data_IF_449433081163
#
_entry.id   IF_449433081163
#
_cell.length_a   1.000
_cell.length_b   1.000
_cell.length_c   1.000
_cell.angle_alpha   90.00
_cell.angle_beta   90.00
_cell.angle_gamma   90.00
#
_symmetry.space_group_name_H-M   'P 1'
#
loop_
_entity.id
_entity.type
_entity.pdbx_description
1 polymer ?
#
# COMPACT_ATOMS: atom_id res chain seq x y z
N UNK A 1 8.66 -9.62 -6.45
CA UNK A 1 9.40 -8.59 -6.98
C UNK A 1 10.54 -8.39 -5.82
N UNK A 2 10.79 -8.21 -4.96
CA UNK A 2 11.23 -8.52 -3.23
C UNK A 2 12.24 -9.39 -3.41
N UNK A 3 12.02 -10.75 -3.84
CA UNK A 3 12.64 -11.74 -3.87
C UNK A 3 13.41 -12.06 -5.14
N UNK A 4 13.50 -11.31 -6.45
CA UNK A 4 14.35 -11.52 -7.24
C UNK A 4 15.10 -10.19 -6.95
N UNK A 5 15.35 -9.59 -6.27
CA UNK A 5 16.60 -8.44 -5.58
C UNK A 5 17.12 -9.06 -4.82
N UNK A 6 16.89 -10.56 -4.17
CA UNK A 6 17.57 -11.00 -3.08
C UNK A 6 16.92 -9.99 -1.85
N UNK A 7 15.81 -9.47 -1.48
CA UNK A 7 15.06 -8.74 -0.53
C UNK A 7 14.72 -9.75 0.60
N UNK A 8 14.35 -10.26 1.63
CA UNK A 8 14.00 -10.46 2.56
C UNK A 8 12.53 -9.79 3.44
N UNK A 9 11.43 -9.68 2.61
CA UNK A 9 10.37 -8.43 2.84
C UNK A 9 9.51 -8.87 3.33
N UNK A 10 8.47 -8.76 4.57
CA UNK A 10 7.67 -8.88 5.12
C UNK A 10 6.17 -8.22 4.82
N UNK A 11 5.57 -8.19 3.78
CA UNK A 11 4.25 -7.34 3.33
C UNK A 11 3.26 -7.46 4.13
N UNK A 12 2.38 -6.44 4.31
CA UNK A 12 0.59 -6.51 4.52
C UNK A 12 0.05 -5.10 4.40
N UNK A 13 -1.57 -4.76 4.43
CA UNK A 13 -2.31 -3.93 4.04
C UNK A 13 -2.99 -3.64 4.92
N UNK A 14 -3.42 -2.46 5.38
CA UNK A 14 -4.49 -1.92 6.62
C UNK A 14 -4.84 -0.48 5.89
N UNK A 15 -6.36 -0.32 6.82
CA UNK A 15 -7.01 0.76 6.19
C UNK A 15 -7.07 1.75 7.88
N UNK A 16 -7.06 3.22 7.64
CA UNK A 16 -7.20 4.33 8.37
C UNK A 16 -8.88 4.10 9.48
N UNK A 17 -9.58 3.65 8.39
CA UNK A 17 -10.67 3.63 9.09
C UNK A 17 -11.46 2.42 9.11
N UNK A 18 -12.24 2.06 9.92
CA UNK A 18 -13.02 0.93 10.36
C UNK A 18 -13.99 0.18 9.75
N UNK A 19 -14.20 1.48 8.27
CA UNK A 19 -15.74 0.95 7.60
C UNK A 19 -15.55 -0.20 6.60
N UNK A 20 -14.47 -0.99 6.42
CA UNK A 20 -14.08 -1.96 5.47
C UNK A 20 -13.73 -3.20 6.22
N UNK A 21 -13.14 -2.98 7.81
CA UNK A 21 -13.12 -4.39 8.72
C UNK A 21 -13.26 -5.54 8.39
N UNK A 22 -12.81 -6.54 8.35
CA UNK A 22 -13.36 -7.82 7.94
C UNK A 22 -13.79 -7.65 6.53
N UNK A 23 -14.35 -7.43 5.73
CA UNK A 23 -14.40 -7.63 4.01
C UNK A 23 -13.40 -8.06 3.21
N UNK A 24 -13.67 -8.91 2.29
CA UNK A 24 -12.81 -8.90 1.39
C UNK A 24 -12.09 -8.04 0.27
N UNK A 25 -11.19 -8.04 -0.50
CA UNK A 25 -10.89 -7.01 -1.33
C UNK A 25 -11.47 -6.58 -2.25
N UNK A 26 -12.26 -5.52 -3.27
CA UNK A 26 -12.84 -5.25 -4.03
C UNK A 26 -13.09 -6.02 -5.03
N UNK A 27 -13.86 -7.09 -5.74
CA UNK A 27 -13.84 -8.10 -7.05
C UNK A 27 -13.34 -7.30 -8.10
N UNK A 28 -13.62 -6.56 -8.49
CA UNK A 28 -12.72 -5.94 -9.86
C UNK A 28 -11.08 -5.27 -9.46
N UNK A 29 -10.70 -5.14 -8.19
CA UNK A 29 -9.38 -5.50 -8.10
C UNK A 29 -8.65 -6.94 -8.07
N UNK A 30 -9.78 -7.85 -7.18
CA UNK A 30 -9.01 -9.15 -7.28
C UNK A 30 -9.02 -10.11 -8.68
N UNK A 31 -10.11 -9.52 -9.64
CA UNK A 31 -10.39 -9.56 -10.86
C UNK A 31 -8.88 -9.83 -11.83
N UNK A 32 -8.45 -8.12 -11.44
CA UNK A 32 -7.23 -7.97 -12.18
C UNK A 32 -5.89 -8.40 -11.89
N UNK A 33 -6.01 -8.38 -10.19
CA UNK A 33 -4.85 -8.97 -9.62
C UNK A 33 -4.30 -11.29 -10.00
N UNK A 34 -5.75 -11.72 -9.98
CA UNK A 34 -5.83 -13.23 -10.44
C UNK A 34 -5.51 -12.92 -11.90
N UNK A 35 -6.01 -12.35 -12.72
CA UNK A 35 -5.09 -12.56 -14.35
C UNK A 35 -3.39 -12.01 -14.13
N UNK A 36 -2.58 -11.85 -12.95
CA UNK A 36 -1.77 -11.14 -12.86
C UNK A 36 -0.88 -12.50 -11.88
N UNK A 37 -1.72 -13.01 -11.62
CA UNK A 37 -1.13 -14.11 -10.29
C UNK A 37 -0.98 -13.47 -8.92
N UNK A 38 -1.49 -12.76 -8.61
CA UNK A 38 -1.05 -11.62 -7.25
C UNK A 38 -2.35 -12.52 -6.33
N UNK A 39 -1.61 -12.74 -5.17
CA UNK A 39 -1.97 -13.72 -3.96
C UNK A 39 -3.26 -12.29 -3.52
N UNK A 40 -4.34 -12.38 -3.35
CA UNK A 40 -5.49 -11.66 -2.93
C UNK A 40 -6.16 -12.23 -1.56
N UNK A 41 -5.73 -13.00 -1.25
CA UNK A 41 -6.75 -13.47 -0.18
C UNK A 41 -6.59 -12.53 1.45
N UNK A 42 -6.69 -11.69 1.11
CA UNK A 42 -5.97 -10.20 2.54
C UNK A 42 -7.68 -9.70 3.19
N UNK A 43 -7.77 -10.10 4.33
CA UNK A 43 -9.19 -9.38 4.83
C UNK A 43 -8.87 -8.18 5.13
N UNK A 44 -9.42 -7.34 5.16
CA UNK A 44 -9.24 -5.66 5.31
C UNK A 44 -9.57 -5.36 6.72
N UNK A 45 -8.42 -4.69 7.51
CA UNK A 45 -8.01 -4.28 9.16
C UNK A 45 -7.52 -2.69 9.10
N UNK A 46 -8.44 -2.70 9.83
CA UNK A 46 -7.71 -1.34 10.69
C UNK A 46 -5.74 -1.39 11.02
N UNK A 47 -5.38 0.26 10.72
CA UNK A 47 -4.25 0.33 11.23
C UNK A 47 -4.32 0.52 12.54
N UNK A 48 -3.28 -0.21 13.22
CA UNK A 48 -2.82 -0.52 14.92
C UNK A 48 -1.66 0.23 15.04
N UNK A 49 -1.63 0.98 16.64
CA UNK A 49 -0.27 1.08 17.20
C UNK A 49 0.87 0.51 16.65
N UNK A 50 0.45 -1.07 16.96
CA UNK A 50 1.90 -1.77 16.85
C UNK A 50 2.14 -1.85 15.17
N UNK A 51 1.78 -1.74 14.74
CA UNK A 51 2.06 -1.59 13.01
C UNK A 51 3.55 -0.83 12.93
N UNK A 52 3.51 0.31 13.48
CA UNK A 52 4.45 1.92 13.50
C UNK A 52 5.96 0.99 14.20
N UNK A 53 5.33 0.21 14.80
CA UNK A 53 6.49 -0.64 15.58
C UNK A 53 7.20 -1.56 14.61
N UNK A 54 6.28 -2.81 14.21
CA UNK A 54 6.57 -4.26 13.27
C UNK A 54 6.82 -3.78 12.18
N UNK A 55 6.65 -2.68 11.18
CA UNK A 55 7.04 -2.52 10.39
C UNK A 55 7.99 -1.20 9.90
N UNK A 56 9.12 -1.52 9.28
CA UNK A 56 9.99 -0.18 8.94
C UNK A 56 9.58 0.92 8.12
N UNK A 57 8.63 0.80 7.04
CA UNK A 57 8.19 1.45 6.34
C UNK A 57 6.14 1.08 6.17
N UNK A 58 5.76 2.32 6.69
CA UNK A 58 4.29 2.60 6.11
C UNK A 58 4.20 3.00 4.90
N UNK A 59 3.32 2.92 3.97
CA UNK A 59 3.45 3.38 2.78
C UNK A 59 1.93 3.87 2.53
N UNK A 60 1.85 5.63 2.62
CA UNK A 60 0.31 5.78 2.13
C UNK A 60 -0.18 6.13 0.75
N UNK A 61 -0.99 5.84 0.51
CA UNK A 61 -1.40 6.31 -1.05
C UNK A 61 -2.23 7.44 -1.22
N UNK A 62 -2.61 8.06 -0.11
CA UNK A 62 -3.42 9.78 -0.53
C UNK A 62 -2.63 10.43 0.84
N UNK A 63 -2.98 11.70 0.39
CA UNK A 63 -2.17 13.36 1.06
C UNK A 63 -2.97 12.65 2.64
N UNK A 64 -4.46 12.66 2.70
CA UNK A 64 -5.35 12.60 4.00
C UNK A 64 -4.72 11.28 4.36
N UNK A 65 -4.39 10.35 4.30
CA UNK A 65 -4.35 9.10 4.72
C UNK A 65 -2.72 9.39 5.58
N UNK A 66 -1.64 10.13 4.94
CA UNK A 66 -0.30 10.66 5.69
C UNK A 66 -0.59 11.20 6.81
N UNK A 67 -1.95 12.45 6.68
CA UNK A 67 -2.46 12.92 7.82
C UNK A 67 -2.88 12.29 9.31
N UNK A 68 -4.20 11.35 8.84
CA UNK A 68 -4.50 10.24 8.87
C UNK A 68 -3.65 9.42 9.78
N UNK A 69 -2.64 8.78 9.58
CA UNK A 69 -1.28 7.89 10.26
C UNK A 69 -0.60 8.91 11.13
N UNK A 70 -0.05 10.03 10.93
CA UNK A 70 0.62 10.94 11.79
C UNK A 70 -0.33 11.29 12.89
N UNK A 71 -1.53 11.50 12.82
CA UNK A 71 -2.34 11.89 14.02
C UNK A 71 -2.68 10.45 15.15
N UNK A 72 -2.52 9.26 14.04
CA UNK A 72 -2.18 7.72 15.39
C UNK A 72 -1.16 7.62 15.66
N UNK A 73 0.16 7.96 15.00
CA UNK A 73 1.35 7.44 15.26
C UNK A 73 1.95 7.61 16.22
N UNK A 74 2.29 6.37 17.04
CA UNK A 74 2.74 6.96 18.83
C UNK A 74 4.07 7.11 18.94
N UNK A 75 4.57 7.64 19.55
CA UNK A 75 5.86 8.46 20.18
C UNK A 75 7.26 7.92 20.13
N UNK A 76 6.93 6.54 20.14
CA UNK A 76 7.76 5.48 20.18
C UNK A 76 8.03 4.30 18.76
N UNK A 77 6.94 5.26 17.64
CA UNK A 77 7.16 4.31 16.33
C UNK A 77 8.54 4.92 15.87
N UNK A 78 9.01 3.38 15.30
CA UNK A 78 10.52 3.23 14.63
C UNK A 78 10.07 3.23 13.00
N UNK A 79 8.46 2.98 12.72
CA UNK A 79 8.13 2.82 11.14
C UNK A 79 8.62 4.66 10.01
N UNK A 80 9.22 4.52 9.29
CA UNK A 80 8.86 5.81 8.31
C UNK A 80 7.59 5.11 7.81
N UNK A 81 6.97 7.16 7.67
CA UNK A 81 5.80 7.04 7.01
C UNK A 81 5.78 7.94 6.00
N UNK A 82 5.13 7.37 5.04
CA UNK A 82 5.39 8.16 3.82
C UNK A 82 4.57 8.30 2.71
N UNK A 83 4.74 9.58 1.73
CA UNK A 83 3.77 9.07 0.41
C UNK A 83 4.27 8.13 -0.56
N UNK A 84 3.45 6.74 -0.61
CA UNK A 84 3.94 5.68 -1.33
C UNK A 84 4.55 6.41 -2.57
N UNK A 85 3.93 7.32 -3.40
CA UNK A 85 4.51 7.92 -4.65
C UNK A 85 5.43 9.30 -4.90
N UNK A 86 6.32 8.97 -2.99
CA UNK A 86 7.23 9.62 -3.39
C UNK A 86 8.78 8.68 -3.36
N UNK A 87 8.76 7.41 -3.97
CA UNK A 87 9.51 6.72 -4.97
C UNK A 87 9.53 7.22 -6.12
N UNK A 88 8.07 7.31 -6.37
CA UNK A 88 8.19 8.19 -7.84
C UNK A 88 8.17 9.23 -8.38
N UNK A 89 7.10 10.30 -8.36
CA UNK A 89 6.94 11.42 -8.82
C UNK A 89 6.78 12.57 -7.87
N UNK A 90 5.90 12.00 -6.84
CA UNK A 90 5.60 12.38 -5.01
C UNK A 90 4.20 12.42 -5.51
N UNK A 91 3.28 12.51 -5.98
CA UNK A 91 2.29 12.11 -6.26
C UNK A 91 1.58 11.23 -5.72
N UNK A 92 -0.01 11.28 -5.26
CA UNK A 92 -0.71 9.70 -4.82
C UNK A 92 -0.97 8.96 -6.25
N UNK A 93 -1.73 7.75 -5.70
CA UNK A 93 -2.20 6.83 -6.73
C UNK A 93 -3.30 7.50 -6.89
N UNK A 94 -3.88 7.06 -8.43
CA UNK A 94 -4.90 7.54 -8.45
C UNK A 94 -6.42 6.62 -7.68
N UNK A 95 -7.03 6.90 -7.48
CA UNK A 95 -8.17 6.40 -7.16
C UNK A 95 -9.39 5.87 -8.51
N UNK A 96 -9.14 4.84 -8.19
CA UNK A 96 -9.56 3.55 -9.49
C UNK A 96 -11.30 3.86 -9.81
N UNK A 97 -11.77 4.13 -8.53
CA UNK A 97 -13.21 4.13 -8.81
C UNK A 97 -13.69 5.38 -9.92
N UNK A 98 -13.08 6.37 -9.49
CA UNK A 98 -13.72 7.55 -10.35
C UNK A 98 -12.97 7.28 -11.90
N UNK A 99 -12.19 6.16 -12.58
CA UNK A 99 -11.82 6.33 -13.82
C UNK A 99 -13.00 5.30 -14.69
N UNK A 100 -12.92 5.48 -15.94
CA UNK A 100 -13.79 5.20 -16.74
C UNK A 100 -12.77 3.74 -16.74
N UNK A 101 -13.48 2.62 -18.04
CA UNK A 101 -13.29 1.67 -18.42
C UNK A 101 -11.03 1.45 -18.12
N UNK A 102 -10.82 0.89 -16.99
CA UNK A 102 -9.68 0.78 -17.03
C UNK A 102 -9.00 1.15 -15.83
N UNK A 103 -9.35 1.42 -15.00
CA UNK A 103 -9.02 2.22 -13.30
C UNK A 103 -8.51 1.21 -12.91
N UNK A 104 -8.76 -0.05 -12.63
CA UNK A 104 -8.09 -0.92 -11.79
C UNK A 104 -6.90 -2.18 -12.35
N UNK A 105 -6.65 -1.33 -13.94
CA UNK A 105 -5.89 -1.88 -14.14
C UNK A 105 -4.56 -0.67 -14.40
N UNK A 106 -4.79 0.45 -14.64
CA UNK A 106 -3.89 1.52 -14.46
C UNK A 106 -3.19 1.84 -13.18
N UNK A 107 -4.42 1.32 -11.93
CA UNK A 107 -3.75 1.42 -10.75
C UNK A 107 -2.88 0.33 -10.67
N UNK A 108 -3.21 -0.75 -11.32
CA UNK A 108 -2.12 -1.98 -11.20
C UNK A 108 -0.53 -1.92 -11.33
N UNK A 109 -0.78 -0.99 -12.54
CA UNK A 109 0.95 -0.72 -13.44
C UNK A 109 1.46 0.46 -12.31
N UNK A 110 0.50 1.52 -11.73
CA UNK A 110 0.88 2.79 -10.74
C UNK A 110 1.81 1.85 -9.70
N UNK A 111 0.54 0.55 -9.17
CA UNK A 111 1.51 0.50 -7.68
C UNK A 111 2.10 -0.79 -7.93
N UNK A 112 2.66 -1.59 -9.27
CA UNK A 112 4.08 -2.40 -9.55
C UNK A 112 5.14 -1.28 -10.11
N UNK A 113 5.09 -0.10 -10.97
CA UNK A 113 6.22 0.86 -11.06
C UNK A 113 6.50 1.47 -9.22
N UNK A 114 5.60 1.69 -8.59
CA UNK A 114 5.81 2.06 -6.86
C UNK A 114 6.69 1.03 -6.08
N UNK A 115 6.44 0.05 -6.36
CA UNK A 115 6.89 -1.56 -5.85
C UNK A 115 8.04 -1.30 -6.09
N UNK A 116 8.85 -1.51 -7.85
CA UNK A 116 9.70 -1.13 -7.79
C UNK A 116 10.47 -0.53 -7.41
N UNK A 117 10.08 0.66 -7.68
CA UNK A 117 11.34 2.04 -7.22
C UNK A 117 11.32 2.42 -6.38
N UNK A 118 10.06 1.89 -4.74
CA UNK A 118 10.20 1.80 -3.33
C UNK A 118 11.71 0.72 -3.11
N UNK A 119 11.61 -0.83 -4.17
CA UNK A 119 12.43 -2.02 -3.42
C UNK A 119 13.54 -1.45 -3.86
N UNK A 120 13.62 -0.92 -4.88
CA UNK A 120 15.31 -0.58 -5.57
C UNK A 120 15.86 0.92 -4.65
N UNK A 121 14.76 1.76 -3.67
CA UNK A 121 15.36 2.62 -3.06
C UNK A 121 15.78 2.44 -1.79
N UNK A 122 15.24 1.04 -1.38
CA UNK A 122 15.91 0.49 0.19
C UNK A 122 16.85 -1.06 -0.46
N UNK A 123 17.18 -1.20 -1.13
CA UNK A 123 18.39 -2.01 -1.36
C UNK A 123 19.87 -1.50 -1.38
N UNK A 124 19.95 -0.22 -1.16
CA UNK A 124 21.25 0.75 -1.41
C UNK A 124 21.78 0.00 0.08
#
# INVERSE_FOLDING_TARGET
>A
MAKKRGLNVKVDSTGTSTANVGREPDERAVSHACVKSVPNNRIARQVKTIDFIEFTHILAFGNNLIRELESIKPIDATADVRLGGSSLDGEPLPDPFYESAGGFENLFQHATKLADAFLDSVSC
#
